data_IF_560855862175
#
_entry.id   IF_560855862175
#
_cell.length_a   1.000
_cell.length_b   1.000
_cell.length_c   1.000
_cell.angle_alpha   90.00
_cell.angle_beta   90.00
_cell.angle_gamma   90.00
#
_symmetry.space_group_name_H-M   'P 1'
#
loop_
_entity.id
_entity.type
_entity.pdbx_description
1 polymer ?
#
# COMPACT_ATOMS: atom_id res chain seq x y z
N UNK A 1 40.01 20.09 30.90
CA UNK A 1 39.17 18.52 31.18
C UNK A 1 37.88 18.97 30.98
N UNK A 2 37.57 19.74 31.98
CA UNK A 2 35.99 19.53 32.65
C UNK A 2 35.24 20.48 31.35
N UNK A 3 35.48 21.08 30.64
CA UNK A 3 35.07 21.47 29.22
C UNK A 3 34.82 20.53 28.45
N UNK A 4 35.51 19.31 28.04
CA UNK A 4 35.50 18.67 26.94
C UNK A 4 34.49 17.72 27.62
N UNK A 5 34.60 17.13 29.13
CA UNK A 5 33.36 15.95 29.33
C UNK A 5 31.96 16.73 28.88
N UNK A 6 32.32 18.10 29.62
CA UNK A 6 30.51 18.83 29.56
C UNK A 6 29.88 18.74 27.66
N UNK A 7 31.19 19.07 26.95
CA UNK A 7 30.86 18.47 25.31
C UNK A 7 30.74 17.24 25.02
N UNK A 8 31.12 16.26 25.61
CA UNK A 8 30.87 14.99 25.74
C UNK A 8 29.42 14.78 25.62
N UNK A 9 29.05 15.48 27.01
CA UNK A 9 27.74 14.69 27.63
C UNK A 9 26.93 15.64 26.90
N UNK A 10 27.12 17.10 26.61
CA UNK A 10 26.33 17.57 25.50
C UNK A 10 25.84 17.15 23.76
N UNK A 11 27.12 16.46 23.76
CA UNK A 11 27.09 15.78 22.49
C UNK A 11 26.20 14.56 22.50
N UNK A 12 26.13 13.63 23.88
CA UNK A 12 25.60 12.54 23.72
C UNK A 12 24.50 12.43 23.94
N UNK A 13 23.88 13.76 24.47
CA UNK A 13 22.29 13.96 24.78
C UNK A 13 21.76 14.44 23.83
N UNK A 14 22.30 15.18 22.75
CA UNK A 14 21.81 15.21 21.44
C UNK A 14 21.84 13.91 20.65
N UNK A 15 23.00 13.50 20.64
CA UNK A 15 22.95 11.91 19.67
C UNK A 15 21.28 11.45 20.23
N UNK A 16 21.43 10.87 21.71
CA UNK A 16 20.23 10.13 22.12
C UNK A 16 18.67 10.79 21.76
N UNK A 17 18.89 12.13 21.32
CA UNK A 17 17.36 12.78 21.17
C UNK A 17 17.60 12.47 19.86
N UNK A 18 18.24 12.68 18.96
CA UNK A 18 18.16 12.51 17.74
C UNK A 18 18.13 11.27 17.68
N UNK A 19 18.54 9.82 17.96
CA UNK A 19 18.20 8.59 18.39
C UNK A 19 16.85 8.48 18.55
N UNK A 20 16.05 9.05 19.43
CA UNK A 20 14.51 9.04 20.25
C UNK A 20 13.76 9.71 18.94
N UNK A 21 14.30 10.70 17.97
CA UNK A 21 13.34 10.75 16.75
C UNK A 21 13.34 9.93 15.90
N UNK A 22 14.90 9.37 15.44
CA UNK A 22 14.35 8.59 14.56
C UNK A 22 13.78 7.05 14.86
N UNK A 23 13.84 6.80 15.76
CA UNK A 23 13.26 5.60 16.55
C UNK A 23 11.68 5.85 16.43
N UNK A 24 10.70 7.22 16.28
CA UNK A 24 9.70 7.56 16.22
C UNK A 24 9.45 7.52 14.94
N UNK A 25 10.48 8.02 14.27
CA UNK A 25 10.23 8.34 12.38
C UNK A 25 9.74 6.61 12.03
N UNK A 26 10.95 5.97 12.30
CA UNK A 26 11.16 4.25 11.86
C UNK A 26 9.30 3.79 12.13
N UNK A 27 8.89 3.89 13.72
CA UNK A 27 8.41 3.78 14.24
C UNK A 27 6.74 3.86 12.82
N UNK A 28 6.56 5.02 12.70
CA UNK A 28 5.63 6.02 11.88
C UNK A 28 5.97 5.44 10.52
N UNK A 29 6.57 4.81 9.98
CA UNK A 29 7.09 4.81 8.49
C UNK A 29 6.76 3.11 8.68
N UNK A 30 6.90 2.34 10.01
CA UNK A 30 6.60 0.93 9.54
C UNK A 30 4.98 1.05 9.82
N UNK A 31 4.40 1.94 10.62
CA UNK A 31 2.89 2.01 10.34
C UNK A 31 2.21 2.37 9.16
N UNK A 32 3.26 3.12 8.53
CA UNK A 32 2.18 3.77 7.24
C UNK A 32 2.51 2.50 6.20
N UNK A 33 3.67 1.66 6.97
CA UNK A 33 3.71 0.46 4.98
C UNK A 33 2.57 -0.50 5.67
N UNK A 34 2.65 -0.64 7.19
CA UNK A 34 1.12 -1.97 7.36
C UNK A 34 0.24 -1.41 6.78
N UNK A 35 -0.15 0.19 6.61
CA UNK A 35 -1.69 0.67 5.98
C UNK A 35 -1.62 0.22 4.34
N UNK A 36 -0.68 0.25 4.09
CA UNK A 36 -0.22 0.72 2.76
C UNK A 36 -0.05 -0.89 2.03
N UNK A 37 0.37 -2.16 3.28
CA UNK A 37 0.32 -3.47 2.70
C UNK A 37 -1.29 -3.44 2.83
N UNK A 38 -1.79 -3.32 3.30
CA UNK A 38 -3.55 -3.42 4.00
C UNK A 38 -4.12 -2.93 2.58
N UNK A 39 -4.42 -2.14 2.24
CA UNK A 39 -4.23 -1.26 0.85
C UNK A 39 -4.63 -1.93 -0.17
N UNK A 40 -3.14 -2.49 -0.37
CA UNK A 40 -2.84 -3.31 -1.42
C UNK A 40 -3.19 -4.57 -1.49
N UNK A 41 -3.50 -5.45 -0.06
CA UNK A 41 -4.07 -6.48 0.21
C UNK A 41 -5.88 -6.18 -0.52
N UNK A 42 -6.47 -5.05 0.01
CA UNK A 42 -8.05 -5.19 -0.56
C UNK A 42 -8.09 -4.42 -2.12
N UNK A 43 -6.88 -4.13 -2.35
CA UNK A 43 -6.80 -3.56 -3.82
C UNK A 43 -7.09 -4.53 -4.79
N UNK A 44 -5.95 -5.73 -4.22
CA UNK A 44 -5.60 -6.79 -5.03
C UNK A 44 -7.60 -7.95 -4.99
N UNK A 45 -8.00 -7.98 -4.15
CA UNK A 45 -9.11 -8.51 -3.99
C UNK A 45 -10.27 -7.96 -4.60
N UNK A 46 -10.22 -6.32 -4.81
CA UNK A 46 -11.18 -6.40 -5.47
C UNK A 46 -10.63 -6.53 -6.86
N UNK A 47 -9.84 -6.50 -7.39
CA UNK A 47 -9.50 -6.41 -8.76
C UNK A 47 -9.55 -8.01 -9.19
N UNK A 48 -9.68 -8.97 -8.22
CA UNK A 48 -10.08 -10.19 -8.16
C UNK A 48 -11.35 -10.68 -8.25
N UNK A 49 -12.43 -9.58 -7.43
CA UNK A 49 -13.61 -10.07 -8.13
C UNK A 49 -13.95 -9.10 -9.55
N UNK A 50 -13.66 -8.55 -9.61
CA UNK A 50 -14.01 -7.67 -10.68
C UNK A 50 -13.35 -8.59 -12.43
N UNK A 51 -12.41 -8.93 -12.13
CA UNK A 51 -11.80 -10.44 -13.06
C UNK A 51 -12.80 -11.28 -13.34
N UNK A 52 -13.34 -11.58 -11.86
CA UNK A 52 -13.96 -13.12 -11.70
C UNK A 52 -15.79 -12.67 -12.56
N UNK A 53 -15.72 -11.34 -12.23
CA UNK A 53 -17.14 -10.68 -12.70
C UNK A 53 -16.89 -10.55 -14.22
N UNK A 54 -16.44 -10.36 -14.67
CA UNK A 54 -15.48 -9.94 -16.30
C UNK A 54 -15.88 -11.58 -16.97
N UNK A 55 -14.91 -12.41 -16.11
CA UNK A 55 -14.68 -13.68 -16.70
C UNK A 55 -16.59 -14.37 -16.60
N UNK A 56 -17.19 -14.20 -15.82
CA UNK A 56 -18.32 -14.74 -15.74
C UNK A 56 -19.04 -14.14 -16.68
N UNK A 57 -19.46 -12.67 -17.11
CA UNK A 57 -19.84 -12.25 -17.83
C UNK A 57 -19.57 -12.85 -19.67
N UNK A 58 -18.18 -13.09 -19.34
CA UNK A 58 -17.55 -13.21 -21.02
C UNK A 58 -18.00 -14.56 -21.13
N UNK A 59 -18.17 -15.47 -19.88
CA UNK A 59 -18.21 -16.84 -20.08
C UNK A 59 -19.71 -17.35 -20.63
N UNK A 60 -20.51 -16.62 -20.19
CA UNK A 60 -22.12 -16.30 -19.81
C UNK A 60 -22.33 -17.02 -21.45
N UNK A 61 -22.51 -17.91 -21.78
CA UNK A 61 -22.82 -18.39 -23.03
C UNK A 61 -24.26 -17.06 -23.67
N UNK A 62 -25.55 -18.10 -22.71
CA UNK A 62 -26.73 -17.16 -23.20
C UNK A 62 -26.70 -15.91 -23.27
N UNK A 63 -26.08 -15.31 -22.87
CA UNK A 63 -26.28 -13.79 -22.98
C UNK A 63 -25.84 -13.54 -24.03
N UNK A 64 -24.73 -13.66 -24.28
CA UNK A 64 -23.60 -14.12 -25.38
C UNK A 64 -24.76 -14.03 -26.73
N UNK A 65 -24.72 -15.48 -26.73
CA UNK A 65 -25.24 -15.55 -28.02
C UNK A 65 -26.16 -14.09 -28.27
N UNK A 66 -27.39 -14.33 -27.28
CA UNK A 66 -28.11 -13.52 -28.20
C UNK A 66 -27.51 -12.85 -28.60
N UNK A 67 -26.49 -11.79 -28.05
CA UNK A 67 -25.93 -10.83 -28.75
C UNK A 67 -25.80 -10.33 -28.88
N UNK A 68 -25.11 -10.41 -28.56
CA UNK A 68 -24.47 -10.02 -29.17
C UNK A 68 -23.69 -9.73 -29.51
N UNK A 69 -23.47 -10.12 -29.98
CA UNK A 69 -22.61 -10.41 -30.39
C UNK A 69 -21.87 -8.78 -30.60
N UNK A 70 -22.52 -8.56 -31.29
CA UNK A 70 -21.99 -6.83 -31.18
C UNK A 70 -21.90 -6.58 -30.05
N UNK A 71 -22.38 -6.25 -29.35
CA UNK A 71 -22.56 -5.74 -28.35
C UNK A 71 -21.41 -6.03 -27.93
N UNK A 72 -20.97 -6.45 -28.15
CA UNK A 72 -20.01 -6.81 -26.92
C UNK A 72 -18.79 -5.52 -27.21
N UNK A 73 -18.79 -5.24 -27.85
CA UNK A 73 -17.78 -5.22 -28.08
C UNK A 73 -17.70 -3.91 -27.74
N UNK A 74 -17.82 -3.79 -27.62
CA UNK A 74 -16.74 -2.93 -27.69
C UNK A 74 -16.69 -2.30 -26.22
N UNK A 75 -16.48 -2.01 -26.17
CA UNK A 75 -16.50 -1.40 -25.39
C UNK A 75 -15.99 -1.67 -24.28
N UNK A 76 -15.40 -1.68 -24.31
CA UNK A 76 -15.01 -1.96 -23.32
C UNK A 76 -14.07 -1.91 -24.02
N UNK A 77 -13.81 -1.23 -23.23
CA UNK A 77 -12.74 -0.86 -23.25
C UNK A 77 -12.43 -0.57 -23.00
#
# INVERSE_FOLDING_TARGET
MAEELDELKTDLMELQSQLAFQEHTVQALNQTMADQQQEILVLRRQLELLKQRQDEQAVHPDADNSASPADEKPPHY
#
